data_IF_246612901443
#
_entry.id   IF_246612901443
#
_cell.length_a   1.000
_cell.length_b   1.000
_cell.length_c   1.000
_cell.angle_alpha   90.00
_cell.angle_beta   90.00
_cell.angle_gamma   90.00
#
_symmetry.space_group_name_H-M   'P 1'
#
loop_
_entity.id
_entity.type
_entity.pdbx_description
1 polymer ?
#
# COMPACT_ATOMS: atom_id res chain seq x y z
N UNK A 1 12.76 3.30 -16.95
CA UNK A 1 11.76 3.56 -15.42
C UNK A 1 12.59 3.42 -14.11
N UNK A 2 12.59 4.35 -13.42
CA UNK A 2 13.25 4.45 -12.35
C UNK A 2 12.28 3.25 -11.52
N UNK A 3 12.86 2.79 -10.18
CA UNK A 3 12.54 1.67 -9.27
C UNK A 3 12.10 3.09 -8.61
N UNK A 4 10.82 2.86 -7.82
CA UNK A 4 10.60 3.33 -6.61
C UNK A 4 10.78 2.40 -5.26
N UNK A 5 11.05 3.14 -4.17
CA UNK A 5 11.70 2.18 -3.05
C UNK A 5 9.89 2.76 -1.93
N UNK A 6 10.03 1.77 -1.22
CA UNK A 6 9.10 1.67 -0.16
C UNK A 6 9.47 1.31 1.34
N UNK A 7 9.75 1.88 2.32
CA UNK A 7 10.32 1.46 3.44
C UNK A 7 9.80 2.17 4.58
N UNK A 8 10.00 1.07 5.97
CA UNK A 8 10.09 2.00 7.05
C UNK A 8 10.78 3.35 7.74
N UNK A 9 9.88 4.05 8.24
CA UNK A 9 10.79 5.36 8.53
C UNK A 9 11.83 4.91 8.95
N UNK A 10 13.53 5.81 8.78
CA UNK A 10 14.89 5.51 9.40
C UNK A 10 15.45 3.55 9.81
N UNK A 11 14.42 2.89 8.47
CA UNK A 11 15.04 1.52 8.47
C UNK A 11 15.32 1.31 7.29
N UNK A 12 15.61 -0.06 6.96
CA UNK A 12 16.83 -0.19 6.01
C UNK A 12 15.37 -1.11 5.06
N UNK A 13 16.21 -1.19 3.74
CA UNK A 13 15.40 -0.96 2.99
C UNK A 13 14.80 -2.87 2.69
N UNK A 14 15.52 -3.38 3.43
CA UNK A 14 15.65 -5.15 3.34
C UNK A 14 14.20 -5.25 4.42
N UNK A 15 13.46 -4.15 5.40
CA UNK A 15 12.33 -4.19 5.14
C UNK A 15 11.27 -3.60 4.23
N UNK A 16 11.46 -3.56 3.33
CA UNK A 16 10.64 -2.67 3.19
C UNK A 16 10.13 -3.35 1.37
N UNK A 17 9.76 -2.51 0.47
CA UNK A 17 8.96 -2.68 -0.42
C UNK A 17 9.77 -2.19 -2.22
N UNK A 18 9.71 -2.80 -3.18
CA UNK A 18 10.11 -2.35 -5.04
C UNK A 18 9.05 -2.39 -5.86
N UNK A 19 8.85 -1.26 -6.16
CA UNK A 19 7.61 -1.24 -7.21
C UNK A 19 8.62 -0.26 -8.74
N UNK A 20 8.09 -1.17 -9.85
CA UNK A 20 8.65 -1.29 -10.88
C UNK A 20 8.39 -0.93 -11.93
N UNK A 21 7.13 -0.81 -11.86
CA UNK A 21 6.25 0.06 -12.61
C UNK A 21 4.83 -1.00 -13.31
N UNK A 22 4.92 -2.06 -12.61
CA UNK A 22 4.00 -2.95 -13.11
C UNK A 22 3.61 -3.79 -12.09
N UNK A 23 4.98 -4.31 -10.69
CA UNK A 23 4.83 -5.36 -9.24
C UNK A 23 4.88 -4.61 -8.69
N UNK A 24 4.42 -5.07 -7.39
CA UNK A 24 5.00 -4.40 -5.94
C UNK A 24 5.51 -5.58 -5.24
N UNK A 25 6.97 -5.45 -4.42
CA UNK A 25 7.51 -6.98 -3.83
C UNK A 25 8.29 -6.47 -2.99
N UNK A 26 8.32 -7.22 -1.76
CA UNK A 26 9.41 -6.89 -0.94
C UNK A 26 10.78 -7.04 -1.39
N UNK A 27 11.39 -6.06 -1.13
CA UNK A 27 12.77 -5.68 -1.54
C UNK A 27 13.48 -7.16 -1.44
N UNK A 28 14.39 -7.21 -3.04
CA UNK A 28 15.49 -8.11 -3.27
C UNK A 28 14.67 -9.49 -3.60
N UNK A 29 13.45 -9.83 -3.15
CA UNK A 29 12.90 -10.74 -3.09
C UNK A 29 11.83 -11.59 -4.68
N UNK A 30 11.58 -12.69 -4.81
CA UNK A 30 10.88 -12.78 -6.26
C UNK A 30 9.75 -12.04 -6.49
N UNK A 31 9.64 -12.08 -7.64
CA UNK A 31 8.43 -11.50 -8.33
C UNK A 31 7.00 -12.21 -7.69
N UNK A 32 6.90 -12.96 -7.98
CA UNK A 32 5.88 -14.31 -7.43
C UNK A 32 5.31 -14.44 -5.82
N UNK A 33 6.10 -13.37 -5.06
CA UNK A 33 6.09 -13.03 -3.95
C UNK A 33 5.10 -11.60 -3.95
N UNK A 34 5.12 -10.95 -4.86
CA UNK A 34 4.72 -9.49 -5.32
C UNK A 34 2.79 -9.20 -5.44
N UNK A 35 2.49 -8.06 -6.09
CA UNK A 35 1.09 -7.76 -6.49
C UNK A 35 1.54 -7.18 -7.47
N UNK A 36 0.96 -7.50 -8.39
CA UNK A 36 0.66 -6.75 -10.04
C UNK A 36 -0.47 -5.97 -9.99
N UNK A 37 0.05 -4.52 -10.14
CA UNK A 37 -1.02 -3.64 -10.57
C UNK A 37 -1.31 -3.58 -12.63
N UNK A 38 -2.30 -2.99 -12.56
CA UNK A 38 -2.77 -2.89 -14.03
C UNK A 38 -3.52 -1.37 -14.29
N UNK A 39 -3.78 -0.77 -13.68
CA UNK A 39 -4.61 0.33 -13.09
C UNK A 39 -5.59 0.55 -12.98
N UNK A 40 -6.05 -0.57 -12.92
CA UNK A 40 -7.80 -1.00 -12.02
C UNK A 40 -7.54 -2.16 -11.29
N UNK A 41 -6.75 -2.85 -11.08
CA UNK A 41 -6.70 -4.32 -10.43
C UNK A 41 -5.49 -4.60 -9.86
N UNK A 42 -5.33 -4.75 -8.39
CA UNK A 42 -4.43 -5.10 -7.75
C UNK A 42 -4.78 -7.18 -7.28
N UNK A 43 -3.66 -7.58 -8.09
CA UNK A 43 -3.99 -9.08 -8.12
C UNK A 43 -2.41 -9.42 -7.48
N UNK A 44 -2.10 -10.91 -6.47
CA UNK A 44 -1.23 -11.33 -5.95
C UNK A 44 -0.54 -12.06 -7.30
N UNK A 45 0.92 -12.03 -7.36
CA UNK A 45 1.10 -13.14 -8.41
C UNK A 45 1.23 -14.79 -7.93
N UNK A 46 1.19 -14.99 -6.21
CA UNK A 46 0.58 -16.36 -5.60
C UNK A 46 -0.65 -16.13 -5.25
N UNK A 47 -1.68 -16.76 -5.04
CA UNK A 47 -2.53 -17.06 -4.78
C UNK A 47 -3.93 -16.75 -5.35
N UNK A 48 -4.41 -16.47 -7.06
CA UNK A 48 -5.06 -16.07 -7.44
C UNK A 48 -5.60 -15.42 -7.82
N UNK A 49 -6.41 -14.88 -8.28
CA UNK A 49 -7.12 -13.17 -9.10
C UNK A 49 -8.69 -13.81 -8.26
N UNK A 50 -8.82 -14.22 -7.24
CA UNK A 50 -10.39 -14.52 -5.98
C UNK A 50 -9.91 -13.72 -5.02
N UNK A 51 -8.42 -13.52 -4.85
CA UNK A 51 -7.96 -12.92 -3.55
C UNK A 51 -7.18 -11.46 -4.68
N UNK A 52 -8.05 -10.10 -3.61
CA UNK A 52 -7.26 -9.04 -4.66
C UNK A 52 -8.02 -7.69 -4.69
N UNK A 53 -7.91 -6.80 -4.72
CA UNK A 53 -8.50 -5.48 -4.92
C UNK A 53 -8.99 -5.12 -6.36
N UNK A 54 -9.73 -4.04 -6.54
CA UNK A 54 -10.21 -3.06 -7.79
C UNK A 54 -10.02 -1.43 -7.19
N UNK A 55 -9.21 -0.94 -8.09
CA UNK A 55 -9.25 0.50 -7.91
C UNK A 55 -10.23 1.07 -9.13
N UNK A 56 -10.94 2.49 -8.57
CA UNK A 56 -12.01 3.18 -9.22
C UNK A 56 -11.10 5.08 -9.59
N UNK A 57 -9.88 5.02 -8.85
CA UNK A 57 -9.75 6.34 -9.01
C UNK A 57 -9.61 6.96 -7.50
N UNK A 58 -10.30 6.71 -6.62
CA UNK A 58 -10.68 7.06 -5.24
C UNK A 58 -10.62 6.04 -4.39
N UNK A 59 -11.25 5.08 -4.70
CA UNK A 59 -11.90 3.36 -3.37
C UNK A 59 -10.93 2.38 -3.64
N UNK A 60 -9.78 1.98 -2.52
CA UNK A 60 -9.15 0.64 -3.00
C UNK A 60 -10.30 -0.34 -2.42
N UNK A 61 -11.29 -1.38 -2.86
CA UNK A 61 -12.29 -2.36 -2.71
C UNK A 61 -11.72 -3.91 -3.48
N UNK A 62 -11.65 -4.40 -2.25
CA UNK A 62 -11.63 -5.82 -2.48
C UNK A 62 -12.46 -6.57 -2.93
N UNK A 63 -11.93 -7.27 -3.86
CA UNK A 63 -12.90 -8.17 -4.99
C UNK A 63 -14.09 -9.40 -4.35
N UNK A 64 -12.92 -9.77 -3.46
CA UNK A 64 -14.26 -10.70 -2.19
C UNK A 64 -14.31 -9.87 -0.89
N UNK A 65 -14.91 -10.78 -0.21
CA UNK A 65 -15.63 -10.04 1.20
C UNK A 65 -13.33 -10.62 1.89
N UNK A 66 -13.65 -9.15 2.33
CA UNK A 66 -11.77 -8.96 3.32
C UNK A 66 -12.28 -8.18 4.76
N UNK A 67 -11.90 -8.27 5.25
CA UNK A 67 -11.95 -7.88 6.74
C UNK A 67 -11.33 -6.64 6.92
N UNK A 68 -10.64 -5.94 5.95
CA UNK A 68 -9.95 -4.66 5.80
C UNK A 68 -10.94 -3.59 5.11
N UNK A 69 -12.40 -3.86 4.38
CA UNK A 69 -12.78 -3.56 4.08
C UNK A 69 -12.73 -2.77 3.17
N UNK A 70 -13.51 -1.50 2.42
CA UNK A 70 -12.83 -0.44 1.59
C UNK A 70 -12.02 0.81 1.75
N UNK A 71 -11.31 1.14 1.32
CA UNK A 71 -10.06 1.79 1.81
C UNK A 71 -10.24 3.37 0.67
N UNK A 72 -10.64 4.52 1.36
CA UNK A 72 -10.85 5.61 0.94
C UNK A 72 -9.51 6.19 0.56
N UNK A 73 -8.97 6.86 -0.43
CA UNK A 73 -7.46 7.23 -1.13
C UNK A 73 -8.01 8.29 -1.70
N UNK A 74 -7.09 9.56 -1.04
CA UNK A 74 -6.98 10.65 -1.28
C UNK A 74 -5.36 11.39 -1.51
N UNK A 75 -5.12 12.40 -2.26
CA UNK A 75 -3.29 12.31 -2.67
C UNK A 75 -3.01 12.53 -1.37
N UNK A 76 -2.97 13.19 -0.12
CA UNK A 76 -3.23 12.95 1.11
C UNK A 76 -3.49 12.08 2.64
N UNK A 77 -4.16 11.81 2.66
CA UNK A 77 -4.84 10.61 3.33
C UNK A 77 -5.71 9.40 2.70
N UNK A 78 -5.26 8.43 3.45
CA UNK A 78 -5.81 7.04 3.42
C UNK A 78 -6.78 6.78 4.65
N UNK A 79 -7.78 5.87 4.65
CA UNK A 79 -8.93 5.79 5.71
C UNK A 79 -9.33 4.51 5.19
N UNK A 80 -10.05 3.44 6.20
CA UNK A 80 -11.06 2.58 5.96
C UNK A 80 -12.10 3.19 6.01
N UNK A 81 -13.21 3.17 4.96
CA UNK A 81 -14.65 3.17 4.61
C UNK A 81 -15.69 3.27 5.96
N UNK A 82 -15.41 2.11 6.81
CA UNK A 82 -16.18 1.71 7.47
C UNK A 82 -15.78 1.93 9.06
N UNK A 83 -14.77 2.66 9.05
CA UNK A 83 -13.93 2.66 10.66
C UNK A 83 -13.45 4.05 10.97
N UNK A 84 -13.10 4.63 11.81
CA UNK A 84 -12.90 6.14 11.94
C UNK A 84 -11.55 6.20 11.21
N UNK A 85 -11.48 7.84 11.12
CA UNK A 85 -10.22 8.39 10.59
C UNK A 85 -8.74 8.08 11.19
N UNK A 86 -8.92 7.77 12.41
CA UNK A 86 -7.94 7.40 13.67
C UNK A 86 -7.15 6.12 12.96
N UNK A 87 -8.23 5.06 12.28
CA UNK A 87 -7.61 4.13 11.98
C UNK A 87 -6.60 4.09 10.59
N UNK A 88 -6.53 5.50 9.88
CA UNK A 88 -6.39 5.73 8.42
C UNK A 88 -4.51 6.07 9.03
N UNK A 89 -4.26 6.83 7.67
CA UNK A 89 -2.74 7.66 7.34
C UNK A 89 -2.76 8.69 6.35
N UNK A 90 -1.83 9.79 7.23
CA UNK A 90 -2.07 10.98 6.39
C UNK A 90 -0.16 10.98 6.40
N UNK A 91 -0.35 11.53 4.85
CA UNK A 91 1.18 11.87 3.75
C UNK A 91 1.92 13.27 4.35
N UNK A 92 2.77 13.22 5.00
CA UNK A 92 3.84 14.05 5.43
C UNK A 92 4.97 14.22 4.65
N UNK A 93 5.40 15.20 4.16
CA UNK A 93 6.40 14.85 2.55
C UNK A 93 6.27 13.90 2.08
N UNK A 94 7.11 12.98 1.68
CA UNK A 94 6.91 11.52 1.74
C UNK A 94 6.66 10.44 2.10
N UNK A 95 6.20 10.85 3.94
CA UNK A 95 5.80 9.56 4.76
C UNK A 95 4.85 9.87 4.82
N UNK A 96 4.31 8.15 4.72
CA UNK A 96 2.99 7.68 4.94
C UNK A 96 2.75 7.47 6.79
N UNK A 97 1.98 8.22 7.25
CA UNK A 97 2.29 8.46 8.92
C UNK A 97 0.83 8.31 9.66
N UNK A 98 0.45 7.09 10.86
CA UNK A 98 -0.63 6.53 11.27
C UNK A 98 -0.96 7.51 11.61
N UNK A 99 -2.09 8.12 11.40
CA UNK A 99 -3.15 9.32 11.85
C UNK A 99 -3.05 9.51 13.42
N UNK A 100 -2.38 10.72 14.06
CA UNK A 100 -2.31 10.99 15.36
C UNK A 100 -0.81 10.12 15.74
N UNK A 101 0.14 9.78 15.18
CA UNK A 101 1.25 8.72 15.50
C UNK A 101 2.37 9.71 15.20
N UNK A 102 3.84 9.09 15.78
CA UNK A 102 4.66 9.63 15.11
C UNK A 102 5.47 9.53 13.75
N UNK A 103 6.01 9.82 13.43
CA UNK A 103 6.87 9.24 11.74
C UNK A 103 7.89 8.00 11.56
N UNK A 104 8.01 7.83 13.46
CA UNK A 104 8.92 6.44 13.20
C UNK A 104 8.30 4.83 13.23
N UNK A 105 6.76 5.34 13.20
CA UNK A 105 6.02 4.48 13.08
C UNK A 105 5.22 4.01 11.19
N UNK A 106 5.75 5.44 10.85
CA UNK A 106 5.84 5.71 8.95
C UNK A 106 6.36 5.03 8.29
N UNK A 107 6.03 5.22 7.06
CA UNK A 107 6.58 4.38 5.79
C UNK A 107 6.82 5.62 4.79
N UNK A 108 8.41 5.62 4.31
CA UNK A 108 8.90 6.77 3.48
C UNK A 108 8.45 5.44 2.06
N UNK A 109 8.40 6.76 0.99
CA UNK A 109 7.86 6.54 -0.57
C UNK A 109 9.16 7.00 -1.01
N UNK A 110 9.87 6.60 -2.12
CA UNK A 110 10.44 6.86 -3.26
C UNK A 110 10.20 6.94 -4.08
N UNK A 111 10.24 7.99 -5.29
CA UNK A 111 9.76 7.58 -6.69
C UNK A 111 8.23 7.37 -6.84
N UNK A 112 7.40 7.23 -7.45
CA UNK A 112 6.19 7.43 -8.31
C UNK A 112 5.61 6.19 -7.73
N UNK A 113 4.89 6.13 -6.58
CA UNK A 113 3.51 4.48 -6.23
C UNK A 113 2.73 4.95 -6.40
N UNK A 114 1.92 4.54 -7.14
CA UNK A 114 0.54 4.76 -7.33
C UNK A 114 0.01 4.14 -5.78
N UNK A 115 -1.02 5.43 -5.82
CA UNK A 115 -1.86 5.66 -4.43
C UNK A 115 -3.14 3.99 -3.77
N UNK A 116 -3.48 3.28 -5.01
CA UNK A 116 -3.88 1.71 -4.56
C UNK A 116 -2.78 1.30 -3.83
N UNK A 117 -1.48 0.90 -4.32
CA UNK A 117 -0.39 0.03 -4.07
C UNK A 117 -0.18 0.83 -2.49
N UNK A 118 0.03 1.82 -2.43
CA UNK A 118 0.42 2.50 -0.77
C UNK A 118 -0.74 2.11 -0.17
N UNK A 119 -2.32 2.12 -0.44
CA UNK A 119 -3.01 1.51 0.51
C UNK A 119 -2.82 -0.04 0.38
N UNK A 120 -3.20 -0.72 -0.21
CA UNK A 120 -2.71 -2.06 -0.37
C UNK A 120 -1.11 -2.84 1.29
N UNK A 121 -0.26 -1.63 0.77
CA UNK A 121 0.73 -2.00 1.91
C UNK A 121 0.50 -1.58 3.09
N UNK A 122 0.04 -0.65 3.24
CA UNK A 122 -0.49 0.29 4.68
C UNK A 122 -1.46 -0.68 5.47
N UNK A 123 -2.48 -1.23 4.88
CA UNK A 123 -3.54 -1.70 5.46
C UNK A 123 -3.63 -3.37 5.40
N UNK A 124 -2.86 -4.23 4.51
CA UNK A 124 -2.80 -5.44 3.84
C UNK A 124 -1.54 -6.10 4.00
N UNK A 125 -0.41 -5.78 3.75
CA UNK A 125 0.55 -6.21 3.53
C UNK A 125 1.24 -6.14 5.31
N UNK A 126 1.28 -5.02 5.54
CA UNK A 126 2.35 -4.55 7.04
C UNK A 126 0.88 -3.75 7.55
N UNK A 127 -0.21 -4.53 7.70
CA UNK A 127 -1.20 -3.53 9.05
C UNK A 127 0.09 -3.32 10.24
N UNK A 128 -0.15 -2.11 11.01
CA UNK A 128 0.40 -1.99 12.29
C UNK A 128 0.01 -2.51 12.88
N UNK A 129 -0.23 -3.16 13.94
CA UNK A 129 -0.82 -4.36 15.39
C UNK A 129 -0.97 -3.08 16.44
#
# INVERSE_FOLDING_TARGET
MSLSLIKRHNQSLLTGYEWNGKILKPFGQSADQGWEFDGQRLIPQKGGGAQGFTWDGKTLSPIQYSPIGRIECSDNMLRPSLQGFQHGWELKGNTWIPYGQSADKGWEMQGDVPLPLVALLLFHLAPEA
#
